data_IF_056461186432
#
_entry.id   IF_056461186432
#
_cell.length_a   1.000
_cell.length_b   1.000
_cell.length_c   1.000
_cell.angle_alpha   90.00
_cell.angle_beta   90.00
_cell.angle_gamma   90.00
#
_symmetry.space_group_name_H-M   'P 1'
#
loop_
_entity.id
_entity.type
_entity.pdbx_description
1 polymer ?
#
# COMPACT_ATOMS: atom_id res chain seq x y z
N UNK A 1 -45.62 -16.77 19.62
CA UNK A 1 -44.89 -17.67 19.38
C UNK A 1 -45.01 -18.71 18.08
N UNK A 2 -43.59 -18.47 17.62
CA UNK A 2 -43.40 -18.22 16.28
C UNK A 2 -44.22 -19.55 15.21
N UNK A 3 -45.48 -19.33 14.40
CA UNK A 3 -45.88 -20.14 13.49
C UNK A 3 -44.69 -21.27 12.68
N UNK A 4 -44.36 -22.02 13.05
CA UNK A 4 -43.78 -23.38 12.17
C UNK A 4 -44.74 -23.59 10.71
N UNK A 5 -43.83 -22.68 9.54
CA UNK A 5 -43.94 -23.20 8.43
C UNK A 5 -43.79 -24.27 7.86
N UNK A 6 -44.70 -25.29 7.82
CA UNK A 6 -44.03 -26.74 7.46
C UNK A 6 -45.05 -27.27 6.39
N UNK A 7 -45.52 -26.01 5.77
CA UNK A 7 -45.80 -26.48 4.36
C UNK A 7 -45.18 -25.58 2.89
N UNK A 8 -44.14 -26.20 2.53
CA UNK A 8 -43.98 -25.58 1.36
C UNK A 8 -42.82 -26.49 0.37
N UNK A 9 -42.76 -26.84 -0.45
CA UNK A 9 -42.35 -28.03 -1.35
C UNK A 9 -40.81 -27.64 -1.92
N UNK A 10 -39.71 -28.21 -1.71
CA UNK A 10 -38.35 -28.00 -2.00
C UNK A 10 -37.99 -28.32 -2.94
N UNK A 11 -37.22 -26.98 -3.75
CA UNK A 11 -36.42 -27.56 -4.57
C UNK A 11 -34.59 -27.52 -4.58
N UNK A 12 -34.33 -26.88 -2.90
CA UNK A 12 -32.96 -27.69 -2.11
C UNK A 12 -33.21 -27.54 -0.41
N UNK A 13 -33.49 -27.90 0.34
CA UNK A 13 -34.16 -28.04 1.52
C UNK A 13 -32.94 -27.08 2.08
N UNK A 14 -33.53 -25.86 2.30
CA UNK A 14 -32.79 -24.99 3.47
C UNK A 14 -33.72 -23.72 3.15
N UNK A 15 -33.83 -23.43 4.31
CA UNK A 15 -34.89 -22.33 4.79
C UNK A 15 -33.72 -20.98 4.56
N UNK A 16 -34.55 -19.76 4.37
CA UNK A 16 -34.43 -18.46 4.20
C UNK A 16 -33.57 -17.64 5.67
N UNK A 17 -34.08 -18.21 6.66
CA UNK A 17 -32.80 -18.47 8.05
C UNK A 17 -31.83 -19.64 7.89
N UNK A 18 -32.22 -20.23 7.36
CA UNK A 18 -30.89 -21.63 7.37
C UNK A 18 -29.48 -20.95 6.49
N UNK A 19 -30.03 -20.44 5.37
CA UNK A 19 -28.94 -19.56 4.64
C UNK A 19 -28.71 -18.79 5.57
N UNK A 20 -29.24 -17.34 5.99
CA UNK A 20 -28.46 -16.44 7.01
C UNK A 20 -27.69 -16.67 7.87
N UNK A 21 -28.05 -18.33 8.48
CA UNK A 21 -27.10 -18.86 9.41
C UNK A 21 -25.81 -18.94 9.25
N UNK A 22 -26.31 -20.17 7.92
CA UNK A 22 -24.95 -20.36 7.35
C UNK A 22 -23.88 -19.26 6.63
N UNK A 23 -24.40 -18.93 6.20
CA UNK A 23 -23.18 -17.31 5.70
C UNK A 23 -22.75 -16.46 6.63
N UNK A 24 -23.49 -16.04 7.45
CA UNK A 24 -23.52 -15.62 9.11
C UNK A 24 -21.61 -16.43 9.42
N UNK A 25 -22.11 -17.42 9.25
CA UNK A 25 -21.19 -18.37 10.24
C UNK A 25 -20.02 -18.55 9.41
N UNK A 26 -20.15 -18.89 8.00
CA UNK A 26 -19.10 -19.14 7.39
C UNK A 26 -17.94 -17.53 6.82
N UNK A 27 -18.92 -16.52 6.93
CA UNK A 27 -18.18 -15.02 7.18
C UNK A 27 -17.33 -14.94 8.36
N UNK A 28 -17.39 -15.30 9.66
CA UNK A 28 -16.73 -15.46 10.82
C UNK A 28 -15.44 -16.22 10.67
N UNK A 29 -15.45 -17.09 10.22
CA UNK A 29 -14.74 -18.20 10.06
C UNK A 29 -13.80 -17.57 9.25
N UNK A 30 -14.09 -17.04 7.75
CA UNK A 30 -13.11 -16.61 7.12
C UNK A 30 -12.41 -15.07 7.29
N UNK A 31 -12.80 -14.69 8.71
CA UNK A 31 -12.38 -13.31 9.32
C UNK A 31 -11.34 -13.21 9.95
N UNK A 32 -11.23 -15.01 10.66
CA UNK A 32 -9.86 -14.99 11.76
C UNK A 32 -8.82 -15.54 10.78
N UNK A 33 -8.87 -14.98 9.75
CA UNK A 33 -7.54 -15.42 8.54
C UNK A 33 -6.90 -14.17 7.67
N UNK A 34 -7.76 -13.17 8.26
CA UNK A 34 -7.42 -11.70 7.20
C UNK A 34 -6.15 -10.99 8.16
N UNK A 35 -6.15 -11.75 9.62
CA UNK A 35 -4.64 -11.10 9.78
C UNK A 35 -3.77 -11.37 9.49
N UNK A 36 -3.37 -11.90 8.97
CA UNK A 36 -2.54 -13.16 8.45
C UNK A 36 -1.69 -12.15 6.52
N UNK A 37 -3.00 -11.81 6.94
CA UNK A 37 -3.08 -10.78 4.84
C UNK A 37 -2.94 -9.17 4.74
N UNK A 38 -3.14 -8.34 6.30
CA UNK A 38 -3.05 -6.98 6.57
C UNK A 38 -1.23 -6.94 6.82
N UNK A 39 -0.45 -7.11 6.18
CA UNK A 39 0.75 -6.86 6.81
C UNK A 39 0.73 -5.33 6.85
N UNK A 40 1.21 -4.66 7.82
CA UNK A 40 1.32 -2.90 7.46
C UNK A 40 3.06 -2.44 7.86
N UNK A 41 3.30 -3.91 7.87
CA UNK A 41 4.99 -3.44 7.97
C UNK A 41 6.17 -2.87 6.98
N UNK A 42 5.35 -2.58 6.06
CA UNK A 42 6.73 -2.03 5.33
C UNK A 42 7.44 -0.52 5.69
N UNK A 43 5.99 -0.10 6.63
CA UNK A 43 6.75 1.98 7.04
C UNK A 43 7.48 1.46 8.18
N UNK A 44 7.71 0.73 9.20
CA UNK A 44 8.43 0.18 10.54
C UNK A 44 9.47 -0.15 9.91
N UNK A 45 9.90 -0.87 8.65
CA UNK A 45 11.22 -1.50 8.22
C UNK A 45 12.29 -0.64 8.50
N UNK A 46 12.23 0.74 8.29
CA UNK A 46 13.37 1.82 8.28
C UNK A 46 13.11 2.79 9.71
N UNK A 47 11.85 2.32 10.35
CA UNK A 47 12.09 3.18 11.87
C UNK A 47 12.47 2.74 13.04
N UNK A 48 13.61 3.61 13.59
CA UNK A 48 14.18 3.15 14.60
C UNK A 48 15.82 2.74 14.34
N UNK A 49 16.28 2.56 12.75
CA UNK A 49 17.58 2.09 12.17
C UNK A 49 18.45 3.71 12.00
N UNK A 50 19.31 3.71 12.56
CA UNK A 50 20.49 4.79 12.74
C UNK A 50 20.83 5.39 11.72
N UNK A 51 20.97 4.10 10.33
CA UNK A 51 21.34 4.21 9.28
C UNK A 51 20.83 5.19 7.82
N UNK A 52 19.14 5.06 8.57
CA UNK A 52 18.29 6.05 7.76
C UNK A 52 17.64 7.23 8.24
N UNK A 53 17.60 7.71 7.45
CA UNK A 53 16.79 9.23 7.59
C UNK A 53 15.35 9.27 6.87
N UNK A 54 14.88 9.66 7.73
CA UNK A 54 13.37 9.55 6.95
C UNK A 54 12.67 10.97 7.27
N UNK A 55 12.27 11.77 5.99
CA UNK A 55 11.43 12.71 6.33
C UNK A 55 10.32 12.95 5.80
N UNK A 56 9.36 13.31 5.77
CA UNK A 56 8.12 13.87 5.66
C UNK A 56 8.07 14.98 4.25
N UNK A 57 7.91 14.92 3.16
CA UNK A 57 7.37 15.51 2.55
C UNK A 57 5.86 15.43 1.19
N UNK A 58 5.59 16.19 0.74
CA UNK A 58 4.04 16.33 0.15
C UNK A 58 5.30 16.01 -1.81
N UNK A 59 3.94 14.80 -1.92
CA UNK A 59 4.22 14.58 -3.53
C UNK A 59 3.75 15.47 -4.83
N UNK A 60 4.82 15.67 -5.64
CA UNK A 60 4.63 16.90 -6.57
C UNK A 60 3.73 16.51 -7.43
N UNK A 61 3.26 15.37 -7.65
CA UNK A 61 2.84 15.13 -9.31
C UNK A 61 1.32 15.56 -9.21
N UNK A 62 0.41 16.24 -8.50
CA UNK A 62 -1.28 16.44 -8.51
C UNK A 62 -1.58 17.37 -7.55
N UNK A 63 -2.59 17.97 -7.31
CA UNK A 63 -2.64 18.96 -6.56
C UNK A 63 -3.66 18.35 -5.38
N UNK A 64 -3.85 16.74 -5.68
CA UNK A 64 -3.97 15.98 -4.30
C UNK A 64 -3.19 16.07 -3.22
N UNK A 65 -2.05 16.50 -3.40
CA UNK A 65 -0.72 16.68 -2.51
C UNK A 65 -0.78 15.62 -1.07
N UNK A 66 -0.55 14.21 -1.79
CA UNK A 66 -0.34 12.92 -0.60
C UNK A 66 1.09 13.43 0.21
N UNK A 67 0.77 12.84 1.29
CA UNK A 67 1.79 12.97 2.06
C UNK A 67 2.98 11.68 1.73
N UNK A 68 4.27 12.01 1.95
CA UNK A 68 4.85 10.70 1.18
C UNK A 68 6.32 10.82 2.64
N UNK A 69 6.67 9.68 3.07
CA UNK A 69 7.89 9.67 4.09
C UNK A 69 9.09 9.36 2.42
N UNK A 70 10.29 10.08 2.98
CA UNK A 70 11.18 10.13 2.03
C UNK A 70 12.66 9.56 2.61
N UNK A 71 13.12 7.74 2.40
CA UNK A 71 13.96 6.99 3.11
C UNK A 71 15.34 7.23 3.04
N UNK A 72 16.22 8.24 3.30
CA UNK A 72 17.42 8.94 2.57
C UNK A 72 18.72 7.72 3.38
N UNK A 73 19.18 6.83 2.72
CA UNK A 73 20.59 6.13 3.43
C UNK A 73 21.87 7.40 3.63
N UNK A 74 22.30 7.68 5.03
CA UNK A 74 22.78 8.50 4.93
C UNK A 74 24.33 7.87 5.03
N UNK A 75 24.38 6.63 4.91
CA UNK A 75 26.53 6.61 4.24
C UNK A 75 26.09 7.15 2.88
N UNK A 76 25.29 6.78 1.85
CA UNK A 76 25.50 6.90 0.47
C UNK A 76 24.97 8.50 0.37
N UNK A 77 23.87 9.00 1.25
CA UNK A 77 22.73 10.43 1.02
C UNK A 77 22.44 9.74 -0.25
N UNK A 78 21.64 8.59 -0.68
CA UNK A 78 20.97 8.28 -1.90
C UNK A 78 19.48 8.12 -1.46
N UNK A 79 18.59 8.20 -2.01
CA UNK A 79 17.11 7.85 -1.59
C UNK A 79 16.98 6.74 -1.67
N UNK A 80 16.26 5.73 -0.69
CA UNK A 80 16.48 4.11 -1.05
C UNK A 80 15.12 3.52 -0.71
N UNK A 81 13.72 4.75 -0.49
CA UNK A 81 12.35 4.29 -0.57
C UNK A 81 11.89 5.46 -0.35
N UNK A 82 10.46 5.14 -1.08
CA UNK A 82 9.92 6.32 -0.78
C UNK A 82 8.53 5.89 -0.50
N UNK A 83 7.21 6.36 0.49
CA UNK A 83 6.28 5.81 0.45
C UNK A 83 5.69 6.85 1.09
N UNK A 84 3.85 6.13 1.49
CA UNK A 84 2.96 7.12 2.03
C UNK A 84 2.84 7.62 3.60
N UNK A 85 2.46 8.88 3.96
CA UNK A 85 2.65 8.95 5.00
C UNK A 85 1.53 8.79 5.91
N UNK A 86 1.42 7.96 6.67
CA UNK A 86 0.18 7.79 7.73
C UNK A 86 0.02 8.72 8.60
N UNK A 87 0.81 9.69 8.70
CA UNK A 87 -0.01 10.46 9.43
C UNK A 87 -0.43 11.40 8.58
N UNK A 88 -0.35 11.63 7.58
CA UNK A 88 -0.91 12.56 6.66
C UNK A 88 -2.30 12.56 6.60
N UNK A 89 -3.48 13.42 6.48
CA UNK A 89 -4.81 13.44 6.21
C UNK A 89 -5.52 13.30 5.33
N UNK A 90 -4.43 13.41 4.09
CA UNK A 90 -4.62 13.41 3.17
C UNK A 90 -4.82 11.99 2.63
N UNK A 91 -3.98 10.92 2.82
CA UNK A 91 -3.85 9.89 2.34
C UNK A 91 -3.54 8.78 3.43
N UNK A 92 -3.28 9.19 4.42
CA UNK A 92 -3.26 8.24 5.60
C UNK A 92 -2.70 6.87 5.31
N UNK A 93 -1.42 7.58 4.67
CA UNK A 93 -0.59 6.38 4.22
C UNK A 93 -0.57 5.76 2.98
N UNK A 94 -1.81 5.86 1.91
CA UNK A 94 -2.22 5.44 0.66
C UNK A 94 -1.29 6.34 -0.48
N UNK A 95 -0.72 5.74 -1.37
CA UNK A 95 -0.51 6.47 -2.60
C UNK A 95 -0.86 6.03 -3.86
N UNK A 96 -1.47 6.78 -4.92
CA UNK A 96 -1.67 6.49 -6.31
C UNK A 96 -0.34 5.91 -7.06
N UNK A 97 -0.50 5.00 -8.14
CA UNK A 97 0.35 4.75 -9.18
C UNK A 97 1.18 5.73 -9.13
N UNK A 98 1.08 7.03 -9.87
CA UNK A 98 2.17 8.34 -9.48
C UNK A 98 3.05 8.23 -8.55
N UNK A 99 2.81 8.63 -7.58
CA UNK A 99 2.67 8.86 -6.20
C UNK A 99 3.92 7.89 -5.87
N UNK A 100 3.56 6.03 -5.86
CA UNK A 100 4.48 5.26 -5.44
C UNK A 100 5.38 5.51 -6.56
N UNK A 101 5.34 5.70 -7.92
CA UNK A 101 6.37 6.08 -8.79
C UNK A 101 7.77 7.22 -8.56
N UNK A 102 7.55 7.97 -7.51
CA UNK A 102 8.37 9.02 -7.21
C UNK A 102 9.63 8.57 -6.75
N UNK A 103 9.82 7.42 -6.33
CA UNK A 103 11.10 6.82 -5.87
C UNK A 103 12.34 6.72 -7.51
N UNK A 104 11.32 6.30 -8.22
CA UNK A 104 11.93 6.35 -9.82
C UNK A 104 12.20 7.71 -10.32
N UNK A 105 12.07 8.62 -10.23
CA UNK A 105 11.76 10.31 -10.55
C UNK A 105 13.18 10.30 -9.91
N UNK A 106 13.52 10.29 -8.73
CA UNK A 106 14.59 10.70 -7.75
C UNK A 106 15.86 9.61 -8.28
N UNK A 107 15.55 8.48 -8.51
CA UNK A 107 16.70 7.73 -8.96
C UNK A 107 16.99 7.02 -10.67
N UNK A 108 16.16 8.07 -11.65
CA UNK A 108 16.72 7.87 -12.95
C UNK A 108 17.28 8.72 -13.30
N UNK A 109 18.48 7.35 -14.13
CA UNK A 109 19.43 8.41 -14.74
C UNK A 109 19.16 9.27 -15.96
N UNK A 110 18.13 9.26 -16.39
CA UNK A 110 17.63 10.50 -17.68
C UNK A 110 16.64 11.87 -16.78
N UNK A 111 16.61 11.66 -15.27
CA UNK A 111 16.28 12.69 -15.03
C UNK A 111 17.42 14.06 -14.94
N UNK A 112 16.29 14.94 -15.41
CA UNK A 112 16.82 16.64 -16.17
C UNK A 112 18.06 17.09 -14.57
N UNK A 113 18.73 17.79 -14.82
CA UNK A 113 20.10 18.15 -13.91
C UNK A 113 20.90 16.81 -13.06
N UNK A 114 20.55 15.90 -13.48
CA UNK A 114 21.34 14.55 -13.01
C UNK A 114 22.64 15.13 -13.80
N UNK A 115 24.32 15.53 -12.66
CA UNK A 115 24.77 15.59 -13.25
C UNK A 115 25.66 14.25 -13.69
N UNK A 116 26.43 13.99 -15.01
CA UNK A 116 27.10 12.85 -15.67
C UNK A 116 27.52 11.71 -15.05
N UNK A 117 27.50 11.66 -13.92
CA UNK A 117 28.17 10.46 -12.81
C UNK A 117 27.24 10.05 -12.05
N UNK A 118 25.81 10.01 -12.10
CA UNK A 118 24.76 9.37 -11.34
C UNK A 118 23.94 8.22 -12.39
N UNK A 119 25.37 8.26 -13.46
CA UNK A 119 25.03 6.50 -13.97
C UNK A 119 25.16 5.69 -13.40
N UNK A 120 24.36 5.10 -12.39
CA UNK A 120 24.71 4.58 -10.93
C UNK A 120 24.06 3.27 -11.21
N UNK A 121 23.14 3.24 -12.36
CA UNK A 121 22.67 2.26 -13.17
C UNK A 121 23.47 2.11 -14.71
N UNK A 122 24.00 1.39 -14.92
CA UNK A 122 24.88 0.96 -16.10
C UNK A 122 23.63 1.08 -17.08
N UNK A 123 22.94 1.88 -18.04
CA UNK A 123 21.55 2.25 -19.19
C UNK A 123 22.49 3.29 -19.65
N UNK A 124 23.46 2.84 -20.58
CA UNK A 124 24.30 3.47 -21.84
C UNK A 124 23.25 4.19 -22.59
N UNK A 125 23.92 5.46 -22.62
CA UNK A 125 23.15 6.74 -23.61
C UNK A 125 23.55 6.48 -24.47
N UNK A 126 22.40 5.38 -25.08
CA UNK A 126 22.17 5.18 -26.65
C UNK A 126 20.57 5.32 -26.33
N UNK A 127 19.68 6.42 -26.66
CA UNK A 127 18.88 7.44 -27.01
C UNK A 127 19.01 8.12 -28.53
N UNK A 128 19.67 7.84 -29.45
CA UNK A 128 19.31 7.90 -30.84
C UNK A 128 18.17 7.55 -30.91
#
# INVERSE_FOLDING_TARGET
MATRDTGMPAITGISRRDFVKVTAAATAVAGCGLDFAYDAEKAAAYEGNTAYQITATTCPYCSASCGQRVVVEKATNKVVDIYGDFESPMNSGGLCAKGAGTLQLVNNARRVGVGTGHAALGMDADFD
#
